data_IF_363648598463
#
_entry.id   IF_363648598463
#
_cell.length_a   1.000
_cell.length_b   1.000
_cell.length_c   1.000
_cell.angle_alpha   90.00
_cell.angle_beta   90.00
_cell.angle_gamma   90.00
#
_symmetry.space_group_name_H-M   'P 1'
#
loop_
_entity.id
_entity.type
_entity.pdbx_description
1 polymer ?
#
# COMPACT_ATOMS: atom_id res chain seq x y z
N UNK A 1 26.82 -17.11 -27.27
CA UNK A 1 26.27 -15.98 -26.90
C UNK A 1 25.55 -16.07 -25.55
N UNK A 2 26.15 -15.42 -24.43
CA UNK A 2 25.69 -15.87 -23.37
C UNK A 2 24.51 -14.67 -23.03
N UNK A 3 23.41 -15.18 -22.73
CA UNK A 3 22.14 -14.25 -22.37
C UNK A 3 22.56 -13.42 -21.12
N UNK A 4 23.01 -12.17 -20.71
CA UNK A 4 22.74 -11.73 -19.89
C UNK A 4 21.93 -11.96 -18.61
N UNK A 5 21.73 -11.74 -17.67
CA UNK A 5 20.54 -12.52 -16.89
C UNK A 5 20.11 -10.99 -16.47
N UNK A 6 18.38 -11.16 -16.91
CA UNK A 6 17.86 -9.95 -16.71
C UNK A 6 17.85 -9.81 -15.22
N UNK A 7 18.39 -8.30 -15.19
CA UNK A 7 18.60 -7.88 -13.35
C UNK A 7 16.88 -8.32 -13.10
N UNK A 8 17.31 -8.89 -11.69
CA UNK A 8 16.34 -9.65 -10.80
C UNK A 8 15.06 -9.11 -10.64
N UNK A 9 14.77 -7.80 -10.79
CA UNK A 9 14.08 -6.58 -9.70
C UNK A 9 12.99 -5.73 -10.47
N UNK A 10 13.41 -5.69 -11.48
CA UNK A 10 12.40 -4.15 -12.45
C UNK A 10 11.23 -5.16 -13.00
N UNK A 11 10.19 -4.94 -11.80
CA UNK A 11 8.55 -5.56 -12.43
C UNK A 11 8.00 -4.04 -13.40
N UNK A 12 7.29 -4.17 -14.40
CA UNK A 12 7.02 -3.03 -15.04
C UNK A 12 5.44 -3.27 -15.18
N UNK A 13 4.73 -1.70 -15.48
CA UNK A 13 3.25 -1.88 -15.80
C UNK A 13 3.07 -1.01 -17.15
N UNK A 14 2.29 -1.51 -17.41
CA UNK A 14 1.70 -0.85 -18.79
C UNK A 14 1.14 0.45 -18.46
N UNK A 15 1.75 1.85 -19.17
CA UNK A 15 0.63 2.80 -19.20
C UNK A 15 0.13 3.02 -20.18
N UNK A 16 -1.17 4.08 -19.94
CA UNK A 16 -2.17 4.67 -20.41
C UNK A 16 -2.03 4.82 -22.12
N UNK A 17 -0.67 4.92 -22.59
CA UNK A 17 -0.01 5.17 -23.90
C UNK A 17 0.70 4.40 -23.85
N UNK A 18 0.97 3.12 -23.41
CA UNK A 18 1.10 1.97 -24.37
C UNK A 18 3.17 1.91 -23.79
N UNK A 19 3.78 3.13 -23.26
CA UNK A 19 4.96 3.00 -22.30
C UNK A 19 4.60 2.22 -21.27
N UNK A 20 6.03 1.39 -20.85
CA UNK A 20 6.17 1.03 -19.78
C UNK A 20 7.01 1.41 -18.38
N UNK A 21 6.04 1.23 -16.85
CA UNK A 21 6.75 2.45 -16.19
C UNK A 21 7.33 1.24 -15.15
N UNK A 22 8.35 1.57 -14.56
CA UNK A 22 9.28 0.42 -13.26
C UNK A 22 8.23 0.78 -12.25
N UNK A 23 7.79 -0.76 -11.63
CA UNK A 23 7.06 -0.42 -10.22
C UNK A 23 7.87 0.66 -9.58
N UNK A 24 9.43 0.32 -9.53
CA UNK A 24 10.08 1.51 -8.67
C UNK A 24 9.79 2.70 -8.58
N UNK A 25 9.54 3.16 -10.00
CA UNK A 25 9.46 4.51 -10.51
C UNK A 25 7.59 4.86 -9.46
N UNK A 26 6.99 4.08 -9.84
CA UNK A 26 5.75 4.44 -9.41
C UNK A 26 5.53 4.57 -7.97
N UNK A 27 6.48 3.41 -7.38
CA UNK A 27 6.30 3.85 -5.82
C UNK A 27 7.26 5.26 -5.76
N UNK A 28 7.98 5.65 -6.10
CA UNK A 28 9.13 6.68 -6.18
C UNK A 28 8.05 7.83 -5.95
N UNK A 29 7.40 8.04 -6.88
CA UNK A 29 6.59 8.88 -7.14
C UNK A 29 5.20 8.74 -6.45
N UNK A 30 4.64 7.84 -5.93
CA UNK A 30 3.97 7.57 -4.91
C UNK A 30 4.53 8.35 -3.33
N UNK A 31 5.82 7.58 -3.18
CA UNK A 31 6.08 7.86 -1.87
C UNK A 31 6.39 9.67 -1.77
N UNK A 32 6.61 10.25 -2.85
CA UNK A 32 7.45 11.76 -2.81
C UNK A 32 6.26 12.20 -2.53
N UNK A 33 4.64 12.10 -3.70
CA UNK A 33 3.30 12.67 -3.07
C UNK A 33 2.92 12.63 -2.12
N UNK A 34 3.09 11.40 -1.02
CA UNK A 34 2.99 11.03 0.15
C UNK A 34 3.36 11.82 0.97
N UNK A 35 4.81 11.85 1.22
CA UNK A 35 5.52 12.87 1.91
C UNK A 35 5.16 14.42 1.89
N UNK A 36 4.69 14.94 0.75
CA UNK A 36 4.31 15.76 0.52
C UNK A 36 2.83 16.29 0.96
N UNK A 37 1.85 14.97 1.01
CA UNK A 37 0.40 15.45 1.12
C UNK A 37 0.16 15.96 3.05
N UNK A 38 -0.43 16.74 3.20
CA UNK A 38 0.22 17.87 4.61
C UNK A 38 -0.59 16.49 5.60
N UNK A 39 -2.00 16.07 5.30
CA UNK A 39 -2.90 14.98 6.02
C UNK A 39 -1.71 13.76 6.32
N UNK A 40 -2.32 13.07 5.09
CA UNK A 40 -1.77 11.48 4.61
C UNK A 40 -0.25 11.23 4.99
N UNK A 41 0.72 12.37 4.64
CA UNK A 41 2.09 12.56 4.97
C UNK A 41 2.42 12.47 6.50
N UNK A 42 1.52 13.62 7.06
CA UNK A 42 1.70 13.23 8.74
C UNK A 42 1.48 11.92 9.37
N UNK A 43 0.53 11.42 9.29
CA UNK A 43 -0.29 10.28 9.52
C UNK A 43 0.71 9.38 9.14
N UNK A 44 1.34 8.78 7.98
CA UNK A 44 2.02 7.61 7.92
C UNK A 44 3.65 7.66 8.46
N UNK A 45 3.97 9.01 8.55
CA UNK A 45 5.05 9.40 9.37
C UNK A 45 4.95 9.24 10.39
N UNK A 46 4.17 9.42 11.36
CA UNK A 46 4.01 9.33 12.50
C UNK A 46 3.74 7.53 13.11
N UNK A 47 2.81 6.55 11.94
CA UNK A 47 2.23 5.37 12.06
C UNK A 47 3.57 4.60 11.73
N UNK A 48 5.01 5.01 10.84
CA UNK A 48 5.46 4.62 10.62
C UNK A 48 7.15 4.85 11.35
N UNK A 49 6.85 5.58 12.41
CA UNK A 49 7.97 6.44 13.01
C UNK A 49 9.12 7.12 12.38
N UNK A 50 8.40 7.41 11.30
CA UNK A 50 9.73 8.13 10.51
C UNK A 50 10.30 7.26 9.20
N UNK A 51 9.81 6.18 9.60
CA UNK A 51 10.83 5.21 8.39
C UNK A 51 10.14 4.84 7.29
N UNK A 52 10.35 6.05 6.37
CA UNK A 52 9.87 5.98 4.90
C UNK A 52 10.29 4.76 4.18
N UNK A 53 11.27 4.42 4.50
CA UNK A 53 12.07 3.19 3.33
C UNK A 53 10.85 1.72 3.91
N UNK A 54 10.09 1.94 5.03
CA UNK A 54 9.00 0.90 5.58
C UNK A 54 7.77 1.19 4.76
N UNK A 55 7.55 2.41 4.67
CA UNK A 55 6.16 2.64 3.98
C UNK A 55 6.78 2.66 2.55
N UNK A 56 7.68 2.70 2.23
CA UNK A 56 8.04 2.43 0.50
C UNK A 56 7.90 0.65 -0.04
N UNK A 57 8.48 -0.01 1.22
CA UNK A 57 8.28 -1.41 1.04
C UNK A 57 6.93 -2.34 1.06
N UNK A 58 5.90 -1.26 1.88
CA UNK A 58 4.55 -1.65 2.04
C UNK A 58 3.60 -1.29 1.05
N UNK A 59 4.13 -0.22 0.43
CA UNK A 59 3.56 0.45 -0.81
C UNK A 59 4.05 -0.57 -1.87
N UNK A 60 5.24 -0.83 -2.09
CA UNK A 60 5.42 -2.19 -2.70
C UNK A 60 4.82 -3.70 -2.83
N UNK A 61 5.08 -3.61 -1.64
CA UNK A 61 3.97 -5.58 -1.17
C UNK A 61 2.66 -4.75 -2.00
N UNK A 62 1.57 -3.89 -1.66
CA UNK A 62 0.53 -3.78 -2.04
C UNK A 62 0.35 -3.50 -3.23
N UNK A 63 1.18 -2.78 -4.09
CA UNK A 63 1.03 -3.17 -5.55
C UNK A 63 1.65 -4.44 -6.40
N UNK A 64 2.50 -4.71 -5.66
CA UNK A 64 2.74 -5.95 -6.37
C UNK A 64 2.12 -7.02 -5.84
N UNK A 65 1.31 -7.17 -4.49
CA UNK A 65 0.59 -8.33 -4.45
C UNK A 65 1.87 -9.08 -4.08
N UNK A 66 2.96 -9.56 -3.60
CA UNK A 66 3.90 -10.36 -3.60
C UNK A 66 3.78 -11.15 -2.28
N UNK A 67 2.62 -11.22 -1.24
CA UNK A 67 2.20 -12.24 -0.08
C UNK A 67 0.68 -11.92 0.12
N UNK A 68 0.04 -13.24 0.52
CA UNK A 68 -1.13 -12.61 1.45
C UNK A 68 -0.54 -12.18 2.33
N UNK A 69 -1.67 -10.76 2.50
CA UNK A 69 -2.28 -9.63 3.28
C UNK A 69 -2.15 -10.49 4.93
N UNK A 70 -1.83 -11.54 5.33
CA UNK A 70 -1.83 -12.15 6.74
C UNK A 70 -0.64 -12.26 6.81
N UNK A 71 0.59 -12.84 6.13
CA UNK A 71 2.05 -12.72 6.40
C UNK A 71 2.73 -11.48 5.71
N UNK A 72 1.83 -10.32 5.08
CA UNK A 72 2.39 -9.00 5.28
C UNK A 72 3.03 -8.28 6.69
N UNK A 73 3.91 -7.31 6.28
CA UNK A 73 4.53 -6.83 8.10
C UNK A 73 2.79 -6.12 8.46
N UNK A 74 3.27 -5.64 9.84
CA UNK A 74 1.76 -4.95 10.50
C UNK A 74 1.56 -3.45 10.02
N UNK A 75 2.90 -2.98 9.37
CA UNK A 75 2.47 -1.57 8.61
C UNK A 75 1.75 -1.83 7.30
N UNK A 76 2.09 -3.14 6.14
CA UNK A 76 1.18 -2.67 5.67
C UNK A 76 -0.25 -3.69 5.41
N UNK A 77 -0.62 -4.16 6.60
CA UNK A 77 -1.90 -4.39 6.57
C UNK A 77 -2.62 -3.12 7.46
N UNK A 78 -1.93 -2.23 8.22
CA UNK A 78 -2.56 -0.90 8.65
C UNK A 78 -2.83 -0.12 7.16
N UNK A 79 -1.57 -0.35 6.09
CA UNK A 79 -2.11 0.74 5.38
C UNK A 79 -3.27 -0.02 4.19
N UNK A 80 -3.61 -1.53 4.24
CA UNK A 80 -4.49 -2.09 3.38
C UNK A 80 -5.85 -1.42 4.13
N UNK A 81 -6.19 -1.76 5.91
CA UNK A 81 -6.66 -1.21 6.15
C UNK A 81 -7.26 0.60 5.95
N UNK A 82 -6.08 1.37 5.54
CA UNK A 82 -6.63 2.46 5.54
C UNK A 82 -6.86 2.65 4.63
N UNK A 83 -6.16 1.97 3.15
CA UNK A 83 -6.79 2.14 1.81
C UNK A 83 -8.03 1.34 1.69
N UNK A 84 -8.94 0.77 2.98
CA UNK A 84 -10.18 -0.16 2.28
C UNK A 84 -11.26 1.06 2.52
N UNK A 85 -11.06 2.67 2.71
CA UNK A 85 -12.50 3.43 2.45
C UNK A 85 -13.28 3.37 3.71
N UNK A 86 -13.16 1.90 4.20
CA UNK A 86 -14.06 1.77 5.55
C UNK A 86 -13.60 2.28 6.70
N UNK A 87 -12.42 2.49 6.92
CA UNK A 87 -11.57 2.87 8.48
C UNK A 87 -12.50 3.99 9.10
N UNK A 88 -11.30 5.17 9.73
CA UNK A 88 -11.60 6.21 10.63
C UNK A 88 -12.36 7.46 9.32
N UNK A 89 -13.03 8.10 9.34
CA UNK A 89 -13.45 8.84 8.70
C UNK A 89 -12.15 9.77 7.87
N UNK A 90 -11.68 10.56 8.53
CA UNK A 90 -10.20 11.18 8.18
C UNK A 90 -9.14 10.34 7.12
N UNK A 91 -9.38 8.99 7.21
CA UNK A 91 -8.79 8.23 6.41
C UNK A 91 -9.22 8.09 5.47
N UNK A 92 -10.57 7.93 5.04
CA UNK A 92 -11.64 7.21 4.31
C UNK A 92 -11.20 7.58 2.55
N UNK A 93 -10.62 9.01 2.51
CA UNK A 93 -10.34 9.98 1.33
C UNK A 93 -8.77 8.73 1.11
N UNK A 94 -8.14 8.57 1.72
CA UNK A 94 -7.10 7.86 1.63
C UNK A 94 -7.09 6.66 -0.11
N UNK A 95 -7.93 6.40 0.07
CA UNK A 95 -7.91 5.22 -1.19
C UNK A 95 -8.24 6.21 -2.04
N UNK A 96 -9.05 7.17 -2.52
CA UNK A 96 -9.35 7.56 -3.75
C UNK A 96 -8.47 8.80 -4.30
N UNK A 97 -7.54 9.39 -3.15
CA UNK A 97 -6.37 9.63 -3.00
C UNK A 97 -5.25 8.85 -3.74
N UNK A 98 -5.03 7.81 -3.41
CA UNK A 98 -4.19 6.59 -3.70
C UNK A 98 -4.41 6.83 -5.34
N UNK A 99 -5.35 6.09 -5.33
CA UNK A 99 -5.91 5.50 -6.70
C UNK A 99 -5.58 6.54 -7.85
N UNK A 100 -6.18 8.04 -7.30
CA UNK A 100 -6.25 8.82 -8.56
C UNK A 100 -4.45 9.32 -8.92
N UNK A 101 -3.46 8.72 -8.00
CA UNK A 101 -2.04 9.35 -7.92
C UNK A 101 -1.40 8.02 -8.77
N UNK A 102 -2.14 6.52 -8.91
CA UNK A 102 -1.61 5.26 -9.51
C UNK A 102 -2.52 5.42 -11.08
N UNK A 103 -3.69 5.48 -10.94
CA UNK A 103 -4.28 5.60 -12.87
C UNK A 103 -3.07 6.68 -13.28
N UNK A 104 -2.84 7.90 -14.00
CA UNK A 104 -2.01 8.18 -14.41
C UNK A 104 -0.36 7.77 -14.89
N UNK A 105 -0.09 7.23 -13.58
CA UNK A 105 1.44 6.66 -13.36
C UNK A 105 1.72 5.63 -14.04
N UNK A 106 0.71 5.07 -14.36
CA UNK A 106 0.11 3.23 -14.78
C UNK A 106 -1.03 3.17 -15.90
N UNK A 107 -2.27 2.91 -15.62
CA UNK A 107 -3.15 2.70 -16.23
C UNK A 107 -4.42 2.76 -15.22
N UNK A 108 -5.50 3.03 -16.13
CA UNK A 108 -7.26 2.78 -15.32
C UNK A 108 -7.28 1.28 -15.44
N UNK A 109 -6.82 0.45 -16.32
CA UNK A 109 -7.04 -1.33 -15.94
C UNK A 109 -6.31 -1.34 -14.74
N UNK A 110 -5.01 -0.76 -14.62
CA UNK A 110 -4.39 -1.51 -13.05
C UNK A 110 -4.85 -0.85 -12.16
N UNK A 111 -5.28 0.75 -11.97
CA UNK A 111 -5.67 1.20 -11.12
C UNK A 111 -6.75 0.39 -10.38
N UNK A 112 -7.75 0.32 -10.95
CA UNK A 112 -9.42 -0.83 -11.31
C UNK A 112 -8.87 -2.30 -10.41
N UNK A 113 -7.78 -3.29 -10.92
CA UNK A 113 -6.84 -4.41 -10.57
C UNK A 113 -6.52 -4.07 -9.47
N UNK A 114 -6.22 -3.07 -8.69
CA UNK A 114 -5.28 -2.37 -7.79
C UNK A 114 -6.45 -2.50 -6.25
N UNK A 115 -7.70 -1.91 -7.00
CA UNK A 115 -8.74 -1.50 -6.10
C UNK A 115 -9.12 -2.83 -5.91
N UNK A 116 -9.48 -3.68 -7.09
CA UNK A 116 -9.93 -4.94 -6.28
C UNK A 116 -9.43 -6.30 -5.20
N UNK A 117 -8.03 -5.67 -5.54
CA UNK A 117 -6.75 -6.66 -4.68
C UNK A 117 -7.03 -6.17 -3.23
N UNK A 118 -7.01 -4.91 -3.41
CA UNK A 118 -7.11 -4.43 -1.70
C UNK A 118 -8.56 -4.80 -1.13
N UNK A 119 -9.37 -4.64 -2.14
CA UNK A 119 -10.81 -5.32 -1.59
C UNK A 119 -10.96 -6.65 -1.03
N UNK A 120 -10.38 -7.74 -1.41
CA UNK A 120 -10.08 -9.31 -1.58
C UNK A 120 -9.02 -8.88 -0.30
N UNK A 121 -7.80 -8.25 -0.32
CA UNK A 121 -6.98 -8.28 0.96
C UNK A 121 -7.53 -7.98 2.02
N UNK A 122 -8.44 -6.75 2.11
CA UNK A 122 -9.69 -6.50 3.39
C UNK A 122 -10.01 -7.87 3.79
N UNK A 123 -11.21 -8.29 2.76
CA UNK A 123 -11.84 -9.46 3.17
C UNK A 123 -11.11 -10.58 3.76
N UNK A 124 -10.13 -10.93 3.84
CA UNK A 124 -8.75 -11.86 4.10
C UNK A 124 -8.87 -11.46 5.47
N UNK A 125 -8.48 -10.00 5.85
CA UNK A 125 -8.41 -9.54 6.92
C UNK A 125 -9.24 -9.69 7.84
N UNK A 126 -10.27 -8.99 7.73
CA UNK A 126 -11.54 -9.04 8.33
C UNK A 126 -12.11 -10.84 8.79
N UNK A 127 -11.36 -11.98 7.70
CA UNK A 127 -11.94 -13.39 8.22
C UNK A 127 -10.97 -13.84 9.17
N UNK A 128 -9.67 -12.92 9.10
CA UNK A 128 -8.51 -12.93 10.41
C UNK A 128 -9.05 -12.49 11.79
N UNK A 129 -9.71 -12.94 12.37
CA UNK A 129 -9.69 -12.62 13.97
C UNK A 129 -8.61 -12.18 14.75
N UNK A 130 -8.55 -10.46 14.74
CA UNK A 130 -7.76 -9.91 15.47
C UNK A 130 -7.18 -10.80 16.60
N UNK A 131 -5.55 -11.53 16.49
CA UNK A 131 -4.81 -11.56 17.44
C UNK A 131 -4.24 -10.41 17.90
N UNK A 132 -5.51 -9.64 18.75
CA UNK A 132 -4.61 -8.92 19.98
C UNK A 132 -3.34 -9.75 20.99
N UNK A 133 -2.45 -9.10 20.94
CA UNK A 133 -1.60 -9.59 22.02
C UNK A 133 -2.15 -8.94 23.60
N UNK A 134 -2.53 -9.58 24.62
CA UNK A 134 -3.24 -9.36 25.49
C UNK A 134 -2.72 -7.78 26.21
N UNK A 135 -1.56 -7.71 25.73
CA UNK A 135 -0.92 -6.13 26.19
C UNK A 135 -1.70 -4.87 26.03
N UNK A 136 -2.50 -5.23 24.47
CA UNK A 136 -3.41 -3.90 23.47
C UNK A 136 -4.75 -4.02 24.55
N UNK A 137 -4.91 -4.91 24.85
CA UNK A 137 -6.54 -5.15 25.62
C UNK A 137 -6.69 -4.31 26.79
N UNK A 138 -5.74 -4.54 27.50
CA UNK A 138 -5.64 -3.70 28.99
C UNK A 138 -5.26 -2.50 28.77
N UNK A 139 -4.95 -1.70 27.66
CA UNK A 139 -4.96 -0.44 27.83
C UNK A 139 -6.36 0.27 27.02
N UNK A 140 -6.69 -1.16 26.61
CA UNK A 140 -8.67 -0.61 26.27
C UNK A 140 -9.38 -0.79 27.31
N UNK A 141 -9.31 -1.80 28.05
CA UNK A 141 -10.20 -1.84 29.52
C UNK A 141 -9.21 -1.09 30.63
N UNK A 142 -8.59 -0.86 31.16
CA UNK A 142 -8.59 0.65 31.82
C UNK A 142 -9.31 1.82 31.75
N UNK A 143 -11.01 1.40 31.96
CA UNK A 143 -11.74 2.65 32.90
C UNK A 143 -12.09 1.88 34.08
#
# INVERSE_FOLDING_TARGET
MKLEPISPHCEALLRSDGNAIAVEELIAVLLANLKQHPHFGNVLHHIAGGNWDAVSNSIREIVLERAPVSTCSALTRNLYRALSGTGPINLRPLRQWFLRLVEPESSSLFARLLARRIDSAIADLVLQKPRFKASALRILNSR
#
